data_IF_994735169784
#
_entry.id   IF_994735169784
#
_cell.length_a   1.000
_cell.length_b   1.000
_cell.length_c   1.000
_cell.angle_alpha   90.00
_cell.angle_beta   90.00
_cell.angle_gamma   90.00
#
_symmetry.space_group_name_H-M   'P 1'
#
loop_
_entity.id
_entity.type
_entity.pdbx_description
1 polymer ?
#
# COMPACT_ATOMS: atom_id res chain seq x y z
N UNK A 1 -18.65 21.96 9.11
CA UNK A 1 -17.57 20.76 9.38
C UNK A 1 -16.78 20.45 10.10
N UNK A 2 -16.20 19.46 11.24
CA UNK A 2 -16.05 19.78 12.33
C UNK A 2 -14.24 18.91 12.42
N UNK A 3 -14.75 18.05 11.20
CA UNK A 3 -12.56 17.37 10.85
C UNK A 3 -12.23 17.74 8.82
N UNK A 4 -11.08 17.79 9.10
CA UNK A 4 -10.48 17.64 7.80
C UNK A 4 -9.53 16.98 7.29
N UNK A 5 -9.26 16.46 6.37
CA UNK A 5 -8.41 15.66 5.88
C UNK A 5 -7.03 16.33 5.27
N UNK A 6 -5.50 15.95 5.87
CA UNK A 6 -4.67 16.90 5.64
C UNK A 6 -3.96 16.36 5.45
N UNK A 7 -2.86 16.70 4.09
CA UNK A 7 -1.80 15.76 3.91
C UNK A 7 -0.51 16.70 2.52
N UNK A 8 0.03 15.78 2.20
CA UNK A 8 1.02 16.47 1.20
C UNK A 8 0.94 16.04 -0.28
N UNK A 9 0.85 16.99 -1.24
CA UNK A 9 0.72 16.57 -2.11
C UNK A 9 1.63 15.53 -2.72
N UNK A 10 1.39 14.39 -3.65
CA UNK A 10 2.47 13.54 -4.54
C UNK A 10 3.33 14.49 -5.26
N UNK A 11 4.21 14.60 -4.90
CA UNK A 11 5.10 15.51 -6.17
C UNK A 11 6.35 13.84 -6.73
N UNK A 12 5.94 13.85 -7.88
CA UNK A 12 6.56 12.64 -8.53
C UNK A 12 7.74 13.16 -9.06
N UNK A 13 9.03 13.18 -8.52
CA UNK A 13 10.43 12.91 -9.34
C UNK A 13 10.36 12.22 -10.67
N UNK A 14 10.35 12.30 -11.92
CA UNK A 14 10.30 11.46 -13.47
C UNK A 14 11.39 10.97 -12.84
N UNK A 15 12.60 11.66 -13.06
CA UNK A 15 13.58 10.96 -12.70
C UNK A 15 14.06 9.72 -11.93
N UNK A 16 12.89 10.05 -10.98
CA UNK A 16 13.43 8.45 -9.63
C UNK A 16 12.90 7.18 -10.21
N UNK A 17 13.44 6.48 -9.68
CA UNK A 17 13.23 5.23 -9.63
C UNK A 17 12.23 4.40 -9.90
N UNK A 18 11.23 4.61 -8.70
CA UNK A 18 9.90 4.59 -8.01
C UNK A 18 9.53 5.15 -8.64
N UNK A 19 9.81 6.36 -9.35
CA UNK A 19 8.48 6.89 -10.55
C UNK A 19 8.62 6.01 -12.04
N UNK A 20 10.01 5.78 -12.87
CA UNK A 20 10.11 5.23 -13.56
C UNK A 20 9.25 3.81 -13.44
N UNK A 21 9.87 2.73 -12.63
CA UNK A 21 9.93 1.92 -12.36
C UNK A 21 7.93 1.11 -12.01
N UNK A 22 7.22 2.00 -11.51
CA UNK A 22 5.99 2.28 -10.71
C UNK A 22 5.34 2.47 -12.03
N UNK A 23 5.45 3.30 -13.43
CA UNK A 23 4.72 3.84 -13.83
C UNK A 23 4.68 1.94 -15.44
N UNK A 24 6.82 1.53 -15.20
CA UNK A 24 6.64 0.61 -15.67
C UNK A 24 5.87 -0.36 -15.46
N UNK A 25 4.95 -0.56 -14.13
CA UNK A 25 4.49 -1.68 -14.12
C UNK A 25 2.62 -1.13 -13.64
N UNK A 26 2.24 0.05 -13.93
CA UNK A 26 1.14 0.47 -14.17
C UNK A 26 0.61 0.05 -15.77
N UNK A 27 1.68 0.23 -16.57
CA UNK A 27 1.39 0.43 -18.24
C UNK A 27 1.42 -1.24 -18.37
N UNK A 28 2.32 -2.04 -18.14
CA UNK A 28 2.67 -3.90 -18.09
C UNK A 28 2.26 -3.99 -17.15
N UNK A 29 1.03 -4.46 -16.22
CA UNK A 29 0.29 -5.27 -15.62
C UNK A 29 0.27 -6.52 -15.44
N UNK A 30 1.25 -7.14 -16.29
CA UNK A 30 1.69 -8.34 -16.42
C UNK A 30 2.79 -8.67 -15.63
N UNK A 31 3.55 -7.55 -15.15
CA UNK A 31 5.11 -7.58 -14.88
C UNK A 31 4.36 -7.91 -13.07
N UNK A 32 3.51 -7.34 -12.70
CA UNK A 32 2.95 -7.05 -11.22
C UNK A 32 3.17 -8.61 -10.42
N UNK A 33 2.67 -9.08 -10.68
CA UNK A 33 2.93 -10.86 -10.15
C UNK A 33 4.05 -11.04 -9.93
N UNK A 34 4.97 -10.94 -11.11
CA UNK A 34 6.57 -11.02 -10.97
C UNK A 34 7.26 -9.91 -9.68
N UNK A 35 6.56 -8.42 -10.23
CA UNK A 35 7.35 -7.48 -9.11
C UNK A 35 7.27 -7.60 -8.02
N UNK A 36 5.92 -8.17 -7.42
CA UNK A 36 5.45 -8.24 -5.82
C UNK A 36 6.12 -9.37 -5.54
N UNK A 37 6.11 -10.40 -5.89
CA UNK A 37 7.07 -11.62 -5.58
C UNK A 37 8.46 -10.93 -5.44
N UNK A 38 9.31 -10.46 -6.15
CA UNK A 38 10.75 -10.14 -5.79
C UNK A 38 11.11 -9.04 -4.94
N UNK A 39 9.40 -8.00 -4.75
CA UNK A 39 9.90 -7.06 -3.51
C UNK A 39 9.69 -8.04 -1.96
N UNK A 40 9.12 -9.24 -1.90
CA UNK A 40 9.14 -9.59 -0.95
C UNK A 40 10.01 -10.91 -0.70
N UNK A 41 10.47 -11.32 -1.83
CA UNK A 41 11.41 -12.40 -1.87
C UNK A 41 13.32 -12.18 -1.93
N UNK A 42 13.04 -11.35 -2.88
CA UNK A 42 14.50 -10.28 -3.05
C UNK A 42 15.35 -9.51 -2.24
N UNK A 43 16.04 -10.41 -1.30
CA UNK A 43 16.74 -9.12 -0.18
C UNK A 43 18.23 -10.09 -0.35
N UNK A 44 19.13 -9.00 0.47
CA UNK A 44 20.61 -9.02 0.51
C UNK A 44 21.53 -10.44 -0.07
N UNK A 45 22.07 -10.92 -0.16
CA UNK A 45 23.01 -11.75 -1.11
C UNK A 45 22.24 -13.01 -1.88
N UNK A 46 21.11 -12.99 -1.85
CA UNK A 46 20.35 -13.85 -2.99
C UNK A 46 19.07 -12.93 -3.81
N UNK A 47 19.74 -12.14 -3.75
CA UNK A 47 18.72 -11.09 -4.62
C UNK A 47 18.98 -11.31 -6.03
N UNK A 48 19.95 -11.03 -6.61
CA UNK A 48 19.97 -11.30 -8.42
C UNK A 48 19.73 -12.74 -8.40
N UNK A 49 19.97 -14.11 -7.73
CA UNK A 49 19.52 -15.51 -7.75
C UNK A 49 18.04 -14.99 -7.54
N UNK A 50 17.39 -14.31 -6.74
CA UNK A 50 15.50 -15.20 -6.26
C UNK A 50 15.12 -14.56 -7.71
N UNK A 51 15.82 -13.02 -7.91
CA UNK A 51 15.10 -12.28 -9.20
C UNK A 51 15.05 -13.04 -10.46
N UNK A 52 16.25 -13.59 -10.67
CA UNK A 52 16.31 -14.52 -11.80
C UNK A 52 15.60 -15.72 -11.83
N UNK A 53 15.38 -16.50 -10.80
CA UNK A 53 14.74 -17.66 -10.21
C UNK A 53 12.91 -17.09 -10.30
N UNK A 54 12.23 -15.80 -10.14
CA UNK A 54 11.48 -16.22 -10.25
C UNK A 54 10.87 -15.30 -11.71
N UNK A 55 11.74 -14.39 -12.28
CA UNK A 55 11.33 -14.17 -13.69
C UNK A 55 11.26 -15.42 -14.60
N UNK A 56 12.63 -16.34 -14.59
CA UNK A 56 12.59 -17.60 -15.22
C UNK A 56 10.98 -18.60 -14.97
N UNK A 57 10.94 -18.54 -13.59
CA UNK A 57 9.00 -19.46 -13.50
C UNK A 57 8.35 -18.89 -13.91
N UNK A 58 8.09 -17.60 -13.50
CA UNK A 58 6.80 -16.57 -14.42
C UNK A 58 6.62 -16.77 -15.99
N UNK A 59 7.81 -16.57 -16.72
CA UNK A 59 7.95 -17.08 -18.14
C UNK A 59 7.44 -18.31 -18.05
N UNK A 60 7.61 -19.44 -17.40
CA UNK A 60 7.47 -20.67 -18.26
C UNK A 60 5.98 -20.89 -18.12
N UNK A 61 5.48 -20.52 -16.96
CA UNK A 61 4.16 -20.49 -16.82
C UNK A 61 2.88 -19.72 -17.84
N UNK A 62 3.83 -18.91 -18.78
CA UNK A 62 3.43 -17.99 -19.39
C UNK A 62 2.58 -16.66 -18.94
N UNK A 63 2.63 -16.17 -17.62
CA UNK A 63 2.27 -15.00 -17.36
C UNK A 63 2.60 -13.71 -17.31
N UNK A 64 4.24 -13.49 -17.96
CA UNK A 64 5.06 -13.11 -18.05
C UNK A 64 5.68 -13.17 -19.78
N UNK A 65 5.11 -11.83 -20.37
CA UNK A 65 5.85 -11.60 -21.91
C UNK A 65 7.61 -10.97 -21.81
N UNK A 66 8.08 -11.31 -23.42
CA UNK A 66 9.58 -10.89 -23.26
C UNK A 66 8.99 -9.62 -24.00
N UNK A 67 8.27 -9.38 -24.58
CA UNK A 67 8.58 -7.53 -25.21
C UNK A 67 9.14 -6.59 -24.37
N UNK A 68 8.73 -6.38 -22.76
CA UNK A 68 9.39 -5.70 -22.12
C UNK A 68 10.51 -5.87 -21.27
N UNK A 69 11.03 -7.51 -20.87
CA UNK A 69 11.58 -7.99 -19.61
C UNK A 69 13.08 -7.54 -20.07
N UNK A 70 13.87 -6.76 -20.81
CA UNK A 70 14.94 -6.26 -20.68
C UNK A 70 15.22 -4.86 -19.94
N UNK A 71 13.67 -4.24 -19.98
CA UNK A 71 13.74 -2.63 -19.55
C UNK A 71 13.46 -3.16 -18.22
N UNK A 72 12.27 -4.27 -18.03
CA UNK A 72 11.89 -4.77 -16.75
C UNK A 72 13.65 -4.98 -16.00
N UNK A 73 14.37 -5.64 -16.43
CA UNK A 73 15.31 -6.09 -15.60
C UNK A 73 16.62 -5.03 -15.22
N UNK A 74 16.27 -4.22 -16.29
CA UNK A 74 16.68 -3.02 -15.98
C UNK A 74 16.47 -1.89 -15.18
N UNK A 75 15.30 -1.71 -15.05
CA UNK A 75 14.93 -0.86 -14.26
C UNK A 75 14.79 -1.55 -12.20
N UNK A 76 14.57 -3.03 -12.74
CA UNK A 76 15.18 -3.93 -10.95
C UNK A 76 16.53 -3.74 -10.86
N UNK A 77 17.33 -3.84 -11.61
CA UNK A 77 18.89 -3.55 -11.43
C UNK A 77 19.13 -2.41 -10.87
N UNK A 78 18.64 -1.23 -11.22
CA UNK A 78 18.82 0.47 -10.74
C UNK A 78 17.99 0.61 -9.52
N UNK A 79 16.62 -0.30 -9.30
CA UNK A 79 15.70 -0.40 -8.24
C UNK A 79 16.56 -0.74 -7.12
N UNK A 80 17.24 -2.11 -7.31
CA UNK A 80 18.30 -2.61 -6.22
C UNK A 80 19.10 -1.73 -6.02
N UNK A 81 19.86 -1.37 -6.67
CA UNK A 81 21.07 -0.42 -6.65
C UNK A 81 20.33 1.22 -5.57
N UNK A 82 19.35 1.89 -6.04
CA UNK A 82 18.57 2.36 -4.91
C UNK A 82 18.42 2.11 -3.63
N UNK A 83 17.54 0.73 -3.20
CA UNK A 83 17.56 0.27 -1.92
C UNK A 83 19.02 -0.03 -1.29
N UNK A 84 19.66 -0.60 -1.67
CA UNK A 84 21.23 -0.61 -1.55
C UNK A 84 21.70 0.72 -0.74
N UNK A 85 21.48 1.75 -1.57
CA UNK A 85 21.77 3.23 -1.11
C UNK A 85 20.64 3.91 -0.18
N UNK A 86 19.21 3.92 0.08
CA UNK A 86 18.60 4.43 1.15
C UNK A 86 17.89 3.74 1.58
N UNK A 87 18.13 1.99 1.62
CA UNK A 87 17.32 1.14 2.59
C UNK A 87 15.78 0.78 2.40
N UNK A 88 15.03 0.61 3.15
CA UNK A 88 13.92 0.16 3.26
C UNK A 88 12.91 1.46 2.94
N UNK A 89 13.53 2.61 2.84
CA UNK A 89 12.70 3.53 2.46
C UNK A 89 12.32 3.41 1.04
N UNK A 90 12.98 3.15 0.06
CA UNK A 90 12.80 2.88 -1.32
C UNK A 90 11.88 1.88 -1.89
N UNK A 91 11.64 1.33 -0.80
CA UNK A 91 10.57 -0.45 -0.89
C UNK A 91 9.33 0.30 -0.24
N UNK A 92 9.21 0.91 0.39
CA UNK A 92 8.00 1.84 0.82
C UNK A 92 7.46 2.54 0.13
N UNK A 93 8.11 3.25 -0.15
CA UNK A 93 7.80 3.99 -1.50
C UNK A 93 7.30 3.65 -2.50
N UNK A 94 7.71 2.59 -2.87
CA UNK A 94 6.97 2.16 -4.53
C UNK A 94 5.96 1.63 -3.97
N UNK A 95 5.61 1.15 -3.21
CA UNK A 95 4.14 0.30 -3.02
C UNK A 95 3.15 1.43 -2.79
N UNK A 96 3.95 2.35 -2.07
CA UNK A 96 2.86 4.02 -1.93
C UNK A 96 2.52 4.55 -2.85
N UNK A 97 3.44 4.89 -4.12
CA UNK A 97 3.23 5.02 -5.22
C UNK A 97 2.12 4.19 -6.74
N UNK A 98 2.48 2.82 -6.04
CA UNK A 98 1.40 1.95 -6.87
C UNK A 98 0.25 2.43 -6.38
N UNK A 99 -0.13 2.28 -5.14
CA UNK A 99 -1.63 2.57 -4.73
C UNK A 99 -2.23 3.94 -4.82
N UNK A 100 -0.83 5.02 -4.75
CA UNK A 100 -1.67 6.53 -5.00
C UNK A 100 -2.43 6.52 -6.34
N UNK A 101 -2.11 5.82 -7.76
CA UNK A 101 -1.84 5.42 -8.81
C UNK A 101 -3.22 4.34 -9.59
N UNK A 102 -3.92 3.87 -9.04
CA UNK A 102 -4.19 2.73 -8.63
C UNK A 102 -5.67 2.96 -8.39
N UNK A 103 -5.48 4.36 -7.04
CA UNK A 103 -6.80 5.15 -6.83
C UNK A 103 -7.64 4.24 -5.68
N UNK A 104 -8.05 4.85 -5.31
CA UNK A 104 -9.24 3.74 -4.28
C UNK A 104 -9.65 2.53 -4.58
N UNK A 105 -9.91 1.87 -3.72
CA UNK A 105 -10.26 0.27 -3.87
C UNK A 105 -12.07 0.66 -3.71
N UNK A 106 -12.85 1.49 -2.92
CA UNK A 106 -13.96 1.43 -2.27
C UNK A 106 -14.51 1.97 -2.60
N UNK A 107 -14.26 2.74 -3.81
CA UNK A 107 -15.25 3.86 -4.59
C UNK A 107 -14.24 4.07 -5.55
N UNK A 108 -15.57 4.70 -6.92
CA UNK A 108 -15.18 5.17 -8.32
C UNK A 108 -15.86 6.26 -8.30
N UNK A 109 -15.37 7.31 -8.47
CA UNK A 109 -15.37 8.80 -8.61
C UNK A 109 -14.32 9.84 -9.60
N UNK A 110 -14.95 10.25 -10.60
CA UNK A 110 -14.38 11.26 -11.42
C UNK A 110 -13.34 11.98 -11.03
N UNK A 111 -13.63 13.20 -9.71
CA UNK A 111 -13.10 13.94 -8.53
C UNK A 111 -12.59 13.29 -7.64
N UNK A 112 -11.66 13.38 -7.49
CA UNK A 112 -11.07 13.06 -6.00
C UNK A 112 -9.68 13.57 -5.49
N UNK A 113 -9.72 14.00 -4.22
CA UNK A 113 -8.14 14.47 -3.86
C UNK A 113 -7.33 13.53 -3.74
N UNK A 114 -6.27 13.71 -4.01
CA UNK A 114 -4.84 12.41 -3.38
C UNK A 114 -4.02 13.06 -2.63
N UNK A 115 -3.65 12.51 -1.73
CA UNK A 115 -2.56 12.97 -0.67
C UNK A 115 -1.55 11.98 -0.15
N UNK A 116 -0.48 12.29 0.20
CA UNK A 116 0.28 11.10 0.87
C UNK A 116 0.51 12.17 2.31
N UNK A 117 0.77 10.88 3.29
CA UNK A 117 1.61 11.21 4.55
C UNK A 117 0.62 12.37 5.11
N UNK A 118 -0.70 11.66 4.96
CA UNK A 118 -2.08 12.44 5.90
C UNK A 118 -2.31 11.85 7.18
N UNK A 119 -3.35 12.93 7.70
CA UNK A 119 -3.91 12.84 9.12
C UNK A 119 -5.32 13.52 9.38
N UNK A 120 -5.93 13.42 9.75
CA UNK A 120 -7.09 14.31 10.30
C UNK A 120 -6.85 15.32 11.44
N UNK A 121 -7.64 16.74 10.74
CA UNK A 121 -7.07 17.89 12.11
C UNK A 121 -8.67 17.53 12.41
N UNK A 122 -9.29 18.75 13.90
CA UNK A 122 -10.52 18.96 14.19
C UNK A 122 -10.33 20.63 13.67
N UNK A 123 -11.33 20.99 14.70
CA UNK A 123 -11.55 23.04 13.74
C UNK A 123 -10.94 23.51 14.53
N UNK A 124 -9.94 22.95 15.88
CA UNK A 124 -8.78 23.31 16.24
C UNK A 124 -7.54 23.69 15.01
N UNK A 125 -7.46 22.43 14.17
CA UNK A 125 -6.07 22.61 13.80
C UNK A 125 -5.64 21.07 14.67
N UNK A 126 -5.95 20.77 15.27
CA UNK A 126 -5.32 19.74 15.80
C UNK A 126 -5.35 18.37 15.67
N UNK A 127 -4.66 17.31 15.27
CA UNK A 127 -4.31 16.28 14.94
C UNK A 127 -4.97 15.09 15.66
N UNK A 128 -6.12 14.78 14.78
CA UNK A 128 -6.98 13.65 15.74
C UNK A 128 -6.04 12.21 15.73
N UNK A 129 -6.33 11.84 17.42
CA UNK A 129 -5.38 10.50 17.10
C UNK A 129 -4.31 10.91 17.60
N UNK A 130 -3.59 11.64 17.71
CA UNK A 130 -2.06 12.03 17.95
C UNK A 130 -0.76 12.44 16.55
N UNK A 131 0.23 12.20 16.63
CA UNK A 131 1.42 13.01 15.60
C UNK A 131 1.09 11.41 14.42
N UNK A 132 0.74 10.59 15.03
CA UNK A 132 0.74 9.29 13.72
C UNK A 132 -0.41 10.09 12.45
N UNK A 133 0.28 9.56 11.15
CA UNK A 133 -0.33 10.07 9.62
C UNK A 133 -0.53 8.56 9.32
N UNK A 134 -1.56 8.46 7.67
CA UNK A 134 -1.15 7.22 6.99
C UNK A 134 -0.62 7.86 5.50
N UNK A 135 -0.02 6.70 4.94
CA UNK A 135 0.52 6.91 3.63
C UNK A 135 0.30 7.17 2.68
N UNK A 136 -0.77 7.13 2.67
CA UNK A 136 -2.11 7.50 1.45
C UNK A 136 -3.50 7.72 1.78
N UNK A 137 -4.25 8.96 1.30
CA UNK A 137 -5.63 9.49 1.48
C UNK A 137 -6.13 9.59 -0.14
N UNK A 138 -7.39 9.16 0.15
CA UNK A 138 -7.99 9.71 -1.35
C UNK A 138 -9.50 9.98 -0.52
N UNK A 139 -9.49 11.52 -0.92
CA UNK A 139 -11.27 11.80 -0.41
C UNK A 139 -11.56 12.85 -1.49
N UNK A 140 -13.35 13.30 -0.83
CA UNK A 140 -13.53 13.89 -2.10
C UNK A 140 -14.01 15.32 -1.19
N UNK A 141 -14.31 16.51 -1.18
CA UNK A 141 -14.71 17.46 -0.47
C UNK A 141 -16.40 17.22 -0.44
N UNK A 142 -16.45 17.71 0.94
CA UNK A 142 -17.83 17.63 1.64
C UNK A 142 -18.31 18.54 2.57
N UNK A 143 -19.70 19.08 2.36
CA UNK A 143 -19.97 19.72 3.46
C UNK A 143 -20.41 19.85 5.03
N UNK A 144 -20.31 18.12 5.05
CA UNK A 144 -20.70 17.61 6.59
C UNK A 144 -19.92 15.92 5.80
N UNK A 145 -19.66 15.80 8.03
CA UNK A 145 -19.34 14.86 7.70
C UNK A 145 -19.94 12.94 7.50
N UNK A 146 -20.87 13.58 7.19
CA UNK A 146 -22.11 12.25 6.84
C UNK A 146 -21.71 11.77 5.10
N UNK A 147 -21.55 12.94 4.58
CA UNK A 147 -21.13 12.99 2.99
C UNK A 147 -19.84 12.84 2.53
N UNK A 148 -18.90 12.59 3.76
CA UNK A 148 -17.28 12.21 3.22
C UNK A 148 -17.55 10.94 2.65
N UNK A 149 -16.62 11.08 1.69
CA UNK A 149 -16.18 9.40 0.73
C UNK A 149 -14.70 9.69 1.21
N UNK A 150 -13.88 9.10 2.20
CA UNK A 150 -12.78 8.55 2.02
C UNK A 150 -12.32 6.97 1.96
N UNK A 151 -10.64 7.30 1.70
CA UNK A 151 -10.38 5.97 1.76
C UNK A 151 -8.93 6.53 2.30
N UNK A 152 -8.25 6.00 3.71
CA UNK A 152 -6.94 6.44 4.19
C UNK A 152 -6.30 5.11 4.34
N UNK A 153 -5.90 4.79 4.00
CA UNK A 153 -4.53 3.63 3.69
C UNK A 153 -3.43 3.76 3.97
N UNK A 154 -2.45 3.07 4.94
CA UNK A 154 -1.64 3.11 5.54
C UNK A 154 -0.55 1.60 4.83
N UNK A 155 0.29 1.40 3.87
CA UNK A 155 1.12 1.02 2.62
C UNK A 155 2.23 0.19 4.06
N UNK A 156 1.79 -1.22 3.71
CA UNK A 156 3.27 -2.06 4.14
C UNK A 156 3.52 -3.10 3.22
N UNK A 157 4.81 -2.94 2.68
CA UNK A 157 5.68 -4.29 1.82
C UNK A 157 5.11 -5.52 2.50
N UNK A 158 5.13 -5.68 3.50
CA UNK A 158 5.14 -7.06 4.13
C UNK A 158 4.08 -6.91 5.38
N UNK A 159 2.95 -7.47 5.72
CA UNK A 159 2.00 -7.06 6.72
C UNK A 159 2.35 -7.85 8.14
N UNK A 160 2.64 -9.41 7.50
CA UNK A 160 2.94 -10.12 8.54
C UNK A 160 4.09 -9.58 9.19
N UNK A 161 4.93 -9.07 8.72
CA UNK A 161 6.36 -8.66 9.66
C UNK A 161 6.28 -7.40 10.07
N UNK A 162 4.88 -6.42 9.51
CA UNK A 162 4.76 -5.32 10.59
C UNK A 162 3.78 -5.45 12.06
N UNK A 163 3.05 -6.20 11.52
CA UNK A 163 2.26 -6.93 12.58
C UNK A 163 2.77 -8.32 13.28
N UNK A 164 3.24 -8.65 13.47
CA UNK A 164 3.51 -9.72 14.23
C UNK A 164 5.47 -9.59 14.94
N UNK A 165 5.71 -10.30 15.88
CA UNK A 165 6.78 -10.21 16.59
C UNK A 165 7.28 -11.41 16.29
N UNK A 166 6.76 -12.61 15.26
CA UNK A 166 6.95 -13.90 14.69
C UNK A 166 6.46 -13.79 13.70
N UNK A 167 6.82 -13.21 12.87
CA UNK A 167 6.13 -13.48 11.09
C UNK A 167 6.12 -14.89 10.16
N UNK A 168 6.93 -15.56 10.67
CA UNK A 168 7.27 -16.84 10.16
C UNK A 168 6.27 -18.56 10.96
N UNK A 169 5.87 -17.97 12.02
CA UNK A 169 4.96 -18.36 12.96
C UNK A 169 3.77 -18.31 13.10
N UNK A 170 2.82 -18.94 12.41
CA UNK A 170 1.30 -19.38 12.22
C UNK A 170 0.64 -18.91 13.41
N UNK A 171 1.16 -19.99 13.89
CA UNK A 171 0.36 -20.34 15.87
C UNK A 171 0.62 -18.96 16.54
N UNK A 172 1.89 -17.96 16.35
CA UNK A 172 2.07 -16.96 17.33
C UNK A 172 1.19 -15.98 17.29
N UNK A 173 0.14 -15.37 17.44
CA UNK A 173 -0.70 -14.07 17.43
C UNK A 173 -0.13 -13.28 17.92
N UNK A 174 1.22 -12.75 18.56
CA UNK A 174 1.10 -11.81 19.21
C UNK A 174 1.64 -10.51 18.26
N UNK A 175 1.37 -9.17 18.80
CA UNK A 175 1.38 -7.93 17.68
C UNK A 175 2.48 -7.32 18.35
N UNK A 176 3.56 -6.77 17.35
CA UNK A 176 4.65 -5.83 17.80
C UNK A 176 3.80 -4.10 18.02
N UNK A 177 4.22 -4.28 19.60
CA UNK A 177 3.93 -2.42 20.03
C UNK A 177 3.85 -1.51 19.14
N UNK A 178 5.28 -1.10 17.86
CA UNK A 178 4.61 -0.30 17.09
C UNK A 178 3.27 -0.44 16.42
N UNK A 179 3.05 -1.29 16.24
CA UNK A 179 1.84 -2.09 15.15
C UNK A 179 0.61 -1.64 15.65
N UNK A 180 0.64 -2.01 17.28
CA UNK A 180 -0.35 -1.73 18.27
C UNK A 180 -1.35 -0.41 18.31
N UNK A 181 -0.08 0.74 18.01
CA UNK A 181 0.17 2.49 18.75
C UNK A 181 -0.41 2.68 17.02
N UNK A 182 -0.40 1.83 16.14
CA UNK A 182 -0.36 2.60 15.04
C UNK A 182 -2.44 1.98 14.54
N UNK A 183 -2.55 0.72 14.92
CA UNK A 183 -3.76 0.12 14.55
C UNK A 183 -4.49 0.95 15.62
N UNK A 184 -4.07 1.40 16.98
CA UNK A 184 -4.85 2.36 18.21
C UNK A 184 -5.67 3.77 17.36
N UNK A 185 -4.42 4.31 16.63
CA UNK A 185 -4.47 5.43 15.95
C UNK A 185 -5.37 5.28 14.66
N UNK A 186 -5.35 3.94 14.44
CA UNK A 186 -6.21 3.80 12.60
C UNK A 186 -7.80 3.83 13.39
N UNK A 187 -8.15 3.19 14.72
CA UNK A 187 -9.11 2.83 15.27
C UNK A 187 -9.59 4.21 15.68
N UNK A 188 -9.14 5.00 16.69
CA UNK A 188 -9.31 6.69 16.88
C UNK A 188 -9.90 7.33 15.75
N UNK A 189 -9.02 7.27 14.52
CA UNK A 189 -9.74 8.25 12.97
C UNK A 189 -11.37 7.42 12.44
N UNK A 190 -11.11 6.01 12.53
CA UNK A 190 -12.39 5.31 12.05
C UNK A 190 -13.91 5.53 12.90
N UNK A 191 -13.09 5.58 14.18
CA UNK A 191 -14.44 5.78 14.91
C UNK A 191 -14.91 7.73 15.20
N UNK A 192 -13.83 8.62 15.06
CA UNK A 192 -14.24 9.88 15.47
C UNK A 192 -14.90 9.88 14.03
N UNK A 193 -14.50 9.63 12.38
CA UNK A 193 -15.52 10.09 11.28
C UNK A 193 -16.35 8.94 11.34
N UNK A 194 -16.76 8.09 12.48
CA UNK A 194 -17.97 7.06 12.18
C UNK A 194 -19.01 7.46 11.39
N UNK A 195 -19.27 8.55 11.73
CA UNK A 195 -21.13 9.46 11.05
C UNK A 195 -20.96 9.34 9.31
N UNK A 196 -19.57 9.35 8.58
CA UNK A 196 -19.30 8.49 7.35
C UNK A 196 -19.61 7.13 7.24
N UNK A 197 -21.26 6.76 6.54
CA UNK A 197 -20.67 5.48 5.63
C UNK A 197 -19.53 5.16 4.81
N UNK A 198 -19.32 6.31 4.22
CA UNK A 198 -18.43 5.93 3.03
C UNK A 198 -16.68 5.78 3.42
N UNK A 199 -16.42 6.04 4.54
CA UNK A 199 -14.62 6.46 5.14
C UNK A 199 -14.22 4.13 4.84
N UNK A 200 -13.52 4.35 4.76
CA UNK A 200 -12.49 3.30 4.65
C UNK A 200 -11.19 3.65 5.15
N UNK A 201 -10.70 2.86 6.25
CA UNK A 201 -9.38 3.22 6.41
C UNK A 201 -9.25 1.54 6.62
N UNK A 202 -7.91 1.40 5.67
CA UNK A 202 -7.07 0.35 5.21
C UNK A 202 -5.56 -0.05 5.48
N UNK A 203 -5.26 -0.89 6.03
CA UNK A 203 -3.63 -1.60 5.73
C UNK A 203 -3.59 -2.19 4.30
N UNK A 204 -2.92 -1.44 3.08
CA UNK A 204 -2.29 -2.30 2.05
C UNK A 204 -1.29 -2.82 1.81
N UNK A 205 -1.50 -4.03 0.86
CA UNK A 205 0.00 -5.01 1.16
C UNK A 205 0.26 -5.52 -0.08
N UNK A 206 0.93 -5.83 -1.23
CA UNK A 206 1.59 -6.39 -2.00
C UNK A 206 1.50 -7.87 -1.59
N UNK A 207 1.61 -8.41 -0.29
CA UNK A 207 1.96 -9.18 0.02
C UNK A 207 0.38 -10.43 -0.46
N UNK A 208 0.58 -11.67 -0.66
CA UNK A 208 -0.80 -12.68 -1.15
C UNK A 208 -1.65 -13.24 0.27
N UNK A 209 -0.73 -13.65 0.92
CA UNK A 209 -1.10 -14.73 2.24
C UNK A 209 -0.85 -13.83 3.03
N UNK A 210 -2.03 -13.50 3.64
CA UNK A 210 -2.53 -12.34 4.42
C UNK A 210 -3.23 -12.90 6.17
N UNK A 211 -3.33 -14.35 5.94
CA UNK A 211 -4.21 -15.34 6.94
C UNK A 211 -3.62 -14.42 8.21
N UNK A 212 -2.63 -14.96 8.71
CA UNK A 212 -1.44 -14.93 9.78
C UNK A 212 -2.19 -12.74 10.56
N UNK A 213 -1.99 -12.44 9.48
CA UNK A 213 -2.23 -10.97 9.61
C UNK A 213 -3.43 -10.51 10.24
N UNK A 214 -4.80 -11.06 9.40
CA UNK A 214 -6.11 -11.12 9.73
C UNK A 214 -6.28 -11.67 11.19
N UNK A 215 -5.42 -13.14 11.43
CA UNK A 215 -5.96 -13.92 12.38
C UNK A 215 -5.37 -12.77 13.46
N UNK A 216 -4.18 -12.45 13.63
CA UNK A 216 -3.46 -11.21 14.40
C UNK A 216 -4.30 -10.14 14.59
N UNK A 217 -4.92 -9.61 13.92
CA UNK A 217 -6.29 -8.13 13.73
C UNK A 217 -7.08 -9.02 14.49
N UNK A 218 -7.50 -9.46 14.23
CA UNK A 218 -8.59 -10.43 14.62
C UNK A 218 -8.96 -10.40 16.23
N UNK A 219 -7.90 -11.21 16.80
CA UNK A 219 -7.53 -11.63 17.96
C UNK A 219 -7.32 -10.59 18.65
N UNK A 220 -7.06 -9.32 18.34
CA UNK A 220 -6.86 -7.68 19.37
C UNK A 220 -8.11 -7.21 19.10
N UNK A 221 -9.12 -7.73 18.22
CA UNK A 221 -10.26 -6.53 18.05
C UNK A 221 -10.57 -5.53 16.52
N UNK A 222 -9.64 -5.48 15.77
CA UNK A 222 -9.47 -4.26 14.61
C UNK A 222 -9.92 -5.68 13.07
N UNK A 223 -10.43 -6.14 13.31
CA UNK A 223 -11.11 -6.91 12.25
C UNK A 223 -11.78 -6.43 11.29
N UNK A 224 -13.06 -5.86 12.29
CA UNK A 224 -14.04 -4.85 11.68
C UNK A 224 -14.13 -3.86 11.37
N UNK A 225 -13.07 -2.84 11.80
CA UNK A 225 -12.89 -1.56 11.60
C UNK A 225 -11.70 -1.14 10.63
N UNK A 226 -10.88 -2.57 10.50
CA UNK A 226 -9.71 -1.77 9.55
C UNK A 226 -9.78 -3.05 8.34
N UNK A 227 -9.96 -2.33 7.03
CA UNK A 227 -10.07 -3.32 5.38
C UNK A 227 -8.54 -3.90 5.64
N UNK A 228 -7.90 -4.96 4.68
CA UNK A 228 -6.72 -5.28 4.25
C UNK A 228 -6.87 -5.43 3.00
N UNK A 229 -6.26 -4.71 1.85
CA UNK A 229 -5.94 -5.00 1.04
C UNK A 229 -4.70 -5.58 0.27
N UNK A 230 -4.94 -6.51 -0.12
CA UNK A 230 -3.81 -7.42 -0.29
C UNK A 230 -4.08 -7.70 -1.54
N UNK A 231 -2.59 -8.58 -2.55
CA UNK A 231 -1.99 -8.49 -3.56
C UNK A 231 -3.68 -8.60 -4.65
N UNK A 232 -4.48 -9.23 -3.98
CA UNK A 232 -5.96 -9.46 -4.93
C UNK A 232 -6.59 -7.90 -5.08
N UNK A 233 -6.42 -7.23 -4.05
CA UNK A 233 -7.16 -6.37 -4.48
C UNK A 233 -6.22 -5.15 -5.27
N UNK A 234 -4.70 -4.53 -4.91
CA UNK A 234 -4.26 -4.00 -5.72
C UNK A 234 -4.01 -4.61 -7.44
N UNK A 235 -4.48 -6.05 -7.56
CA UNK A 235 -4.24 -6.61 -8.76
C UNK A 235 -5.65 -6.13 -9.39
N UNK A 236 -6.93 -6.33 -9.09
CA UNK A 236 -8.09 -6.09 -9.51
C UNK A 236 -8.14 -4.22 -10.02
N UNK A 237 -7.52 -3.97 -9.10
CA UNK A 237 -7.68 -1.91 -9.00
C UNK A 237 -6.55 -1.95 -10.11
N UNK A 238 -5.33 -2.50 -10.20
CA UNK A 238 -4.26 -2.45 -11.59
C UNK A 238 -5.27 -2.73 -13.15
N UNK A 239 -5.95 -3.91 -13.06
CA UNK A 239 -6.46 -4.38 -14.14
C UNK A 239 -7.41 -3.53 -15.02
N UNK A 240 -8.27 -3.10 -13.80
CA UNK A 240 -9.67 -1.79 -13.84
C UNK A 240 -8.79 -0.78 -15.11
N UNK A 241 -7.95 -0.29 -14.23
CA UNK A 241 -7.04 0.76 -14.99
C UNK A 241 -7.11 0.43 -16.82
N UNK A 242 -6.53 -0.84 -16.54
CA UNK A 242 -6.49 -0.69 -18.10
C UNK A 242 -7.49 -0.78 -19.26
N UNK A 243 -8.57 -1.34 -18.55
CA UNK A 243 -9.87 -1.73 -19.49
C UNK A 243 -10.61 -0.03 -19.61
N UNK A 244 -10.08 0.95 -19.19
CA UNK A 244 -10.96 2.30 -18.89
C UNK A 244 -9.83 3.02 -20.28
N UNK A 245 -8.65 2.51 -20.45
CA UNK A 245 -7.36 3.30 -21.21
C UNK A 245 -7.91 2.52 -23.15
#
# INVERSE_FOLDING_TARGET
>A
MHYIIVGKPFDYNRESIVFRLGNFILDNAEYFSAFCSILLKAKGRRQQPMVDAIIKTELEKGKLNTAHLEKFKTFLAEYFTKVDQDGDDTRGRIVEYLISNVGPMSFELESKNVVKDCWVEDTNGDKVGGEKNFDVGFYCDCECLEQLRAELIESKLDLNNFLSKKPYDPTNLTMKAKAIDKLDYIKTIRQTLSPSEHLVVALATVRYDVELSKNIMTSYGYNNLIEVYDYNHLKRALDKLKSAS
#
